data_IF_240036959776
#
_entry.id   IF_240036959776
#
_cell.length_a   1.000
_cell.length_b   1.000
_cell.length_c   1.000
_cell.angle_alpha   90.00
_cell.angle_beta   90.00
_cell.angle_gamma   90.00
#
_symmetry.space_group_name_H-M   'P 1'
#
loop_
_entity.id
_entity.type
_entity.pdbx_description
1 polymer ?
#
# COMPACT_ATOMS: atom_id res chain seq x y z
N UNK A 1 -23.88 18.08 -4.09
CA UNK A 1 -23.05 16.99 -3.76
C UNK A 1 -23.13 16.06 -5.53
N UNK A 2 -21.98 15.86 -5.44
CA UNK A 2 -21.98 15.08 -7.29
C UNK A 2 -21.64 13.96 -6.98
N UNK A 3 -22.73 13.08 -7.52
CA UNK A 3 -22.38 11.81 -7.87
C UNK A 3 -21.95 11.05 -9.31
N UNK A 4 -20.28 10.59 -8.84
CA UNK A 4 -19.26 9.98 -10.00
C UNK A 4 -20.58 8.73 -10.08
N UNK A 5 -20.18 8.84 -11.47
CA UNK A 5 -20.40 7.59 -12.24
C UNK A 5 -19.69 7.07 -13.49
N UNK A 6 -19.59 6.02 -13.19
CA UNK A 6 -18.67 4.99 -14.01
C UNK A 6 -19.62 4.34 -14.92
N UNK A 7 -19.14 4.00 -16.18
CA UNK A 7 -19.99 3.68 -17.70
C UNK A 7 -19.55 2.36 -17.67
N UNK A 8 -20.28 1.12 -17.42
CA UNK A 8 -19.59 -0.56 -17.42
C UNK A 8 -20.03 -0.76 -19.04
N UNK A 9 -19.24 -1.52 -19.64
CA UNK A 9 -19.25 -2.43 -20.96
C UNK A 9 -20.44 -2.40 -21.66
N UNK A 10 -21.72 -2.80 -20.57
CA UNK A 10 -23.28 -2.90 -21.41
C UNK A 10 -23.91 -1.17 -21.19
N UNK A 11 -22.80 -0.41 -20.80
CA UNK A 11 -23.98 0.99 -20.92
C UNK A 11 -24.50 1.25 -19.38
N UNK A 12 -24.54 0.54 -18.38
CA UNK A 12 -25.40 0.50 -17.16
C UNK A 12 -24.82 1.60 -16.28
N UNK A 13 -25.50 2.49 -15.51
CA UNK A 13 -24.92 3.42 -14.40
C UNK A 13 -25.13 2.80 -13.31
N UNK A 14 -23.83 2.56 -12.54
CA UNK A 14 -23.86 2.19 -11.31
C UNK A 14 -23.32 3.76 -10.38
N UNK A 15 -24.75 3.52 -9.12
CA UNK A 15 -23.84 4.57 -8.11
C UNK A 15 -22.81 4.02 -7.74
N UNK A 16 -21.49 4.93 -7.25
CA UNK A 16 -20.02 4.05 -7.19
C UNK A 16 -19.79 4.64 -6.15
N UNK A 17 -20.61 5.97 -4.92
CA UNK A 17 -20.06 6.13 -3.74
C UNK A 17 -19.25 5.13 -3.13
N UNK A 18 -20.00 3.87 -3.11
CA UNK A 18 -19.57 3.00 -2.14
C UNK A 18 -18.08 2.67 -2.87
N UNK A 19 -17.71 2.45 -4.12
CA UNK A 19 -16.72 1.61 -4.35
C UNK A 19 -15.57 2.36 -4.90
N UNK A 20 -15.48 3.75 -5.22
CA UNK A 20 -13.89 4.46 -5.61
C UNK A 20 -13.48 4.30 -3.71
N UNK A 21 -13.95 4.35 -2.55
CA UNK A 21 -13.38 4.42 -1.66
C UNK A 21 -12.44 3.12 -1.47
N UNK A 22 -13.11 1.68 -1.72
CA UNK A 22 -13.02 0.99 -1.69
C UNK A 22 -11.50 0.74 -2.57
N UNK A 23 -11.70 0.80 -4.10
CA UNK A 23 -10.28 0.92 -5.21
C UNK A 23 -9.44 1.69 -4.66
N UNK A 24 -9.53 2.66 -3.80
CA UNK A 24 -8.26 3.74 -3.87
C UNK A 24 -7.82 3.23 -2.63
N UNK A 25 -8.29 2.19 -1.71
CA UNK A 25 -7.18 1.65 -0.29
C UNK A 25 -5.83 0.72 -0.88
N UNK A 26 -5.64 0.71 -1.87
CA UNK A 26 -4.94 -0.99 -2.62
C UNK A 26 -4.29 0.38 -3.72
N UNK A 27 -4.97 1.52 -4.29
CA UNK A 27 -4.67 2.02 -5.44
C UNK A 27 -4.38 3.68 -5.71
N UNK A 28 -3.61 4.01 -6.56
CA UNK A 28 -3.51 5.73 -6.34
C UNK A 28 -4.05 6.12 -7.96
N UNK A 29 -4.51 7.30 -7.82
CA UNK A 29 -4.51 8.02 -9.12
C UNK A 29 -3.56 9.03 -9.19
N UNK A 30 -3.05 8.61 -11.11
CA UNK A 30 -2.05 9.31 -11.22
C UNK A 30 -1.73 10.70 -12.33
N UNK A 31 -1.44 11.45 -12.98
CA UNK A 31 -2.04 12.67 -13.63
C UNK A 31 -1.05 11.89 -15.11
N UNK A 32 -1.25 11.88 -16.10
CA UNK A 32 -1.24 11.18 -17.60
C UNK A 32 0.45 11.80 -17.64
N UNK A 33 0.75 12.98 -17.06
CA UNK A 33 2.45 13.76 -16.94
C UNK A 33 3.23 13.18 -15.90
N UNK A 34 3.02 11.84 -15.38
CA UNK A 34 3.63 10.81 -15.04
C UNK A 34 3.83 9.97 -15.64
N UNK A 35 2.97 9.31 -16.60
CA UNK A 35 3.02 7.88 -17.10
C UNK A 35 4.03 7.75 -17.94
N UNK A 36 5.22 8.53 -18.52
CA UNK A 36 6.58 8.16 -19.10
C UNK A 36 7.52 7.30 -18.11
N UNK A 37 7.09 8.11 -16.88
CA UNK A 37 8.22 8.01 -15.19
C UNK A 37 7.68 6.30 -14.85
N UNK A 38 6.35 6.08 -15.25
CA UNK A 38 5.96 4.55 -14.86
C UNK A 38 6.20 3.59 -15.87
N UNK A 39 6.32 3.72 -17.14
CA UNK A 39 6.74 2.90 -18.13
C UNK A 39 8.60 2.49 -18.51
N UNK A 40 9.26 3.53 -18.30
CA UNK A 40 10.31 4.22 -17.81
C UNK A 40 11.57 3.18 -16.82
N UNK A 41 10.13 3.04 -15.34
CA UNK A 41 9.99 2.37 -14.54
C UNK A 41 9.86 0.63 -14.48
N UNK A 42 9.15 0.22 -15.29
CA UNK A 42 8.49 -0.57 -15.77
C UNK A 42 7.43 -1.13 -14.33
N UNK A 43 6.58 0.14 -14.06
CA UNK A 43 5.74 0.14 -13.03
C UNK A 43 4.23 -0.26 -13.72
N UNK A 44 3.74 -1.18 -13.47
CA UNK A 44 2.62 -1.70 -14.34
C UNK A 44 1.02 -0.62 -13.89
N UNK A 45 0.19 -0.23 -14.00
CA UNK A 45 -0.88 0.52 -14.37
C UNK A 45 -1.99 0.43 -14.86
N UNK A 46 -2.89 0.34 -14.90
CA UNK A 46 -4.09 0.40 -14.97
C UNK A 46 -4.79 1.71 -16.09
N UNK A 47 -5.18 1.60 -17.21
CA UNK A 47 -5.77 3.16 -18.17
C UNK A 47 -7.10 2.64 -17.89
N UNK A 48 -8.37 3.46 -17.20
CA UNK A 48 -9.66 3.80 -17.70
C UNK A 48 -10.41 4.88 -18.39
N UNK A 49 -11.14 5.13 -18.73
CA UNK A 49 -11.98 6.49 -19.36
C UNK A 49 -13.19 6.69 -18.25
N UNK A 50 -13.38 7.47 -18.02
CA UNK A 50 -14.60 8.02 -17.05
C UNK A 50 -14.95 9.58 -17.99
N UNK A 51 -16.24 9.62 -18.35
CA UNK A 51 -16.98 10.90 -18.27
C UNK A 51 -15.87 11.66 -20.05
N UNK A 52 -15.66 11.15 -20.56
CA UNK A 52 -14.17 10.83 -21.77
C UNK A 52 -12.99 11.93 -21.00
N UNK A 53 -12.42 11.63 -20.05
CA UNK A 53 -11.16 12.15 -19.84
C UNK A 53 -10.48 10.57 -19.35
N UNK A 54 -9.48 10.72 -19.38
CA UNK A 54 -8.67 9.16 -19.16
C UNK A 54 -7.63 9.37 -17.75
N UNK A 55 -7.54 8.23 -17.23
CA UNK A 55 -7.58 8.25 -16.01
C UNK A 55 -6.40 7.33 -16.17
N UNK A 56 -5.33 6.88 -14.98
CA UNK A 56 -4.91 5.82 -15.19
C UNK A 56 -4.17 5.38 -13.28
N UNK A 57 -4.33 4.65 -12.76
CA UNK A 57 -4.39 3.93 -11.61
C UNK A 57 -3.03 3.23 -11.64
N UNK A 58 -2.00 3.03 -10.40
CA UNK A 58 -1.06 2.26 -9.93
C UNK A 58 -1.91 1.82 -8.48
N UNK A 59 -1.05 0.54 -8.37
CA UNK A 59 -1.15 -0.12 -7.29
C UNK A 59 -0.50 0.41 -6.13
N UNK A 60 -0.50 0.86 -4.96
CA UNK A 60 0.33 1.55 -4.13
C UNK A 60 1.20 0.08 -3.89
N UNK A 61 2.49 0.67 -3.56
CA UNK A 61 4.13 -0.42 -3.10
C UNK A 61 3.57 0.01 -1.66
N UNK A 62 3.07 -1.49 -1.44
CA UNK A 62 3.50 -2.15 -0.11
C UNK A 62 4.70 -1.37 0.44
N UNK A 63 5.42 -1.07 1.48
CA UNK A 63 6.52 -1.46 1.98
C UNK A 63 6.68 -2.79 2.47
N UNK A 64 8.06 -3.67 1.84
CA UNK A 64 7.38 -4.72 2.24
C UNK A 64 7.91 -5.03 3.76
N UNK A 65 7.65 -5.42 4.95
CA UNK A 65 8.31 -5.64 6.06
C UNK A 65 9.29 -5.93 6.43
N UNK A 66 10.65 -5.57 6.69
CA UNK A 66 12.12 -5.50 6.98
C UNK A 66 11.93 -7.11 7.92
N UNK A 67 11.19 -7.48 8.42
CA UNK A 67 10.96 -8.56 9.23
C UNK A 67 10.10 -9.85 8.60
N UNK A 68 10.32 -11.03 8.17
CA UNK A 68 9.37 -12.24 8.75
C UNK A 68 8.69 -12.66 9.30
N UNK A 69 7.94 -13.41 9.34
CA UNK A 69 6.82 -14.16 10.79
C UNK A 69 8.03 -15.15 11.59
N UNK A 70 9.05 -15.57 11.01
CA UNK A 70 10.36 -16.26 11.78
C UNK A 70 10.82 -15.42 12.42
N UNK A 71 11.39 -14.34 11.65
CA UNK A 71 12.42 -13.20 12.29
C UNK A 71 11.63 -12.66 13.57
N UNK A 72 10.25 -12.17 13.38
CA UNK A 72 9.90 -11.57 14.55
C UNK A 72 9.37 -12.62 15.53
N UNK A 73 9.11 -13.72 15.36
CA UNK A 73 9.07 -14.88 16.23
C UNK A 73 11.13 -14.84 17.18
N UNK A 74 11.74 -14.99 16.61
CA UNK A 74 13.02 -14.90 17.32
C UNK A 74 13.05 -13.78 17.94
N UNK A 75 12.97 -12.37 17.27
CA UNK A 75 13.32 -11.08 18.03
C UNK A 75 12.14 -11.41 19.63
N UNK A 76 10.82 -11.48 19.39
CA UNK A 76 9.77 -12.17 20.30
C UNK A 76 10.42 -12.90 21.56
N UNK A 77 11.15 -14.09 21.41
CA UNK A 77 11.80 -15.03 21.82
C UNK A 77 12.99 -14.05 23.03
N UNK A 78 13.65 -13.47 22.21
CA UNK A 78 15.01 -12.71 22.47
C UNK A 78 14.94 -11.27 23.22
N UNK A 79 13.13 -11.11 23.25
CA UNK A 79 12.77 -9.96 24.44
C UNK A 79 12.47 -10.66 25.50
N UNK A 80 12.76 -11.72 25.51
CA UNK A 80 12.61 -12.46 27.50
C UNK A 80 13.63 -11.95 28.24
N UNK A 81 15.00 -11.95 27.50
CA UNK A 81 16.47 -11.91 28.13
C UNK A 81 16.98 -10.62 27.93
N UNK A 82 16.84 -10.08 26.55
CA UNK A 82 17.56 -8.46 26.00
C UNK A 82 16.35 -7.66 26.07
N UNK A 83 17.24 -6.03 26.18
CA UNK A 83 16.56 -5.01 26.23
C UNK A 83 16.47 -4.82 24.83
N UNK A 84 15.19 -3.88 24.44
CA UNK A 84 14.76 -2.98 23.05
C UNK A 84 16.41 -2.48 22.27
N UNK A 85 16.79 -1.75 23.28
CA UNK A 85 18.15 -1.12 22.98
C UNK A 85 19.39 -1.83 22.12
N UNK A 86 19.70 -3.05 23.04
CA UNK A 86 20.26 -3.84 23.03
C UNK A 86 19.47 -5.02 21.19
N UNK A 87 18.18 -5.18 21.45
CA UNK A 87 17.82 -6.00 20.51
C UNK A 87 17.60 -4.63 19.19
N UNK A 88 17.49 -3.43 18.87
CA UNK A 88 17.54 -2.48 17.64
C UNK A 88 19.29 -2.27 17.28
N UNK A 89 20.36 -3.00 18.15
CA UNK A 89 21.37 -3.21 18.07
C UNK A 89 22.21 -4.37 17.29
N UNK A 90 21.10 -5.30 17.75
CA UNK A 90 21.34 -6.74 17.23
C UNK A 90 20.31 -7.26 15.59
N UNK A 91 19.85 -6.39 15.74
CA UNK A 91 18.57 -6.94 14.28
C UNK A 91 18.79 -5.48 13.48
N UNK A 92 20.01 -4.49 13.96
CA UNK A 92 20.04 -3.29 13.00
C UNK A 92 18.78 -2.11 12.62
N UNK A 93 17.76 -2.36 13.79
CA UNK A 93 16.63 -1.57 13.33
C UNK A 93 16.53 -0.82 14.30
N UNK A 94 15.29 0.36 14.06
CA UNK A 94 15.01 1.38 15.21
C UNK A 94 14.27 0.79 16.15
N UNK A 95 14.85 1.24 17.45
CA UNK A 95 13.72 0.95 18.85
C UNK A 95 12.42 0.71 18.67
N UNK A 96 12.16 1.67 17.62
CA UNK A 96 10.17 1.43 17.36
C UNK A 96 9.63 0.83 16.80
N UNK A 97 10.90 -0.47 16.17
CA UNK A 97 10.58 -1.53 15.10
C UNK A 97 10.66 -2.74 16.22
N UNK A 98 11.59 -3.02 17.33
CA UNK A 98 11.42 -4.11 18.09
C UNK A 98 10.25 -3.69 19.45
N UNK A 99 10.03 -2.26 19.56
CA UNK A 99 8.61 -1.76 20.40
C UNK A 99 7.57 -2.19 19.52
N UNK A 100 7.18 -1.99 18.46
CA UNK A 100 5.66 -2.86 17.87
C UNK A 100 5.78 -3.94 17.54
N UNK A 101 7.02 -5.08 17.38
CA UNK A 101 6.85 -6.56 17.45
C UNK A 101 6.31 -6.36 18.93
N UNK A 102 7.01 -6.25 20.06
CA UNK A 102 6.67 -6.01 21.58
C UNK A 102 4.96 -6.60 21.73
N UNK A 103 4.38 -4.88 21.17
CA UNK A 103 3.63 -4.90 21.11
C UNK A 103 1.95 -5.60 20.16
N UNK A 104 2.68 -6.25 19.37
CA UNK A 104 2.27 -6.90 18.34
C UNK A 104 1.24 -6.08 16.99
N UNK A 105 1.81 -4.96 17.12
CA UNK A 105 1.47 -4.01 16.29
C UNK A 105 2.66 -3.96 14.65
N UNK A 106 3.75 -4.95 14.70
CA UNK A 106 4.63 -4.63 13.33
C UNK A 106 3.78 -5.32 12.93
#
# INVERSE_FOLDING_TARGET
MSKNKIKSSDGSLADISSNVSELLKDNVFVSKSFIDILVDNNIPFFEFVLDDVKYYIVRQGTSKKRFNSEEVACIKKDLETMSIRKLSVKYNCSVNVIQNIKLNRY
#
